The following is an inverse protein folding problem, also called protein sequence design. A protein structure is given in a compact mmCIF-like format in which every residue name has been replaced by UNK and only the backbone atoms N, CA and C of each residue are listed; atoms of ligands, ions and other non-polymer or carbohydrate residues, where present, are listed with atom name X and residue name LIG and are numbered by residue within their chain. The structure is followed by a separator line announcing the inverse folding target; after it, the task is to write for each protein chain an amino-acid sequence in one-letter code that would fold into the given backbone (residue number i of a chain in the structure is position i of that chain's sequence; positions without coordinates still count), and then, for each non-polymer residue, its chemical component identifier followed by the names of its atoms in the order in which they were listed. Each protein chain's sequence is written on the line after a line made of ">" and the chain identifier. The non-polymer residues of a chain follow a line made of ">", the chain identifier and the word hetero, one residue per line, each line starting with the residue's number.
data_IF_053926901170
#
_entry.id   IF_053926901170
#
_cell.length_a   1.000
_cell.length_b   1.000
_cell.length_c   1.000
_cell.angle_alpha   90.00
_cell.angle_beta   90.00
_cell.angle_gamma   90.00
#
_symmetry.space_group_name_H-M   'P 1'
#
loop_
_entity.id
_entity.type
_entity.pdbx_description
1 polymer ?
#
# COMPACT_ATOMS: atom_id res chain seq x y z
N UNK A 1 12.71 -10.84 -11.70
CA UNK A 1 11.85 -10.26 -12.05
C UNK A 1 11.79 -9.28 -12.80
N UNK A 2 10.46 -8.54 -13.40
CA UNK A 2 10.65 -7.61 -14.10
C UNK A 2 9.92 -5.85 -13.09
N UNK A 3 10.34 -5.04 -13.25
CA UNK A 3 9.72 -3.78 -12.75
C UNK A 3 8.73 -3.41 -13.62
N UNK A 4 7.28 -3.29 -12.70
CA UNK A 4 6.41 -2.83 -13.23
C UNK A 4 6.22 -1.25 -13.12
N UNK A 5 5.54 -0.99 -14.22
CA UNK A 5 4.96 0.10 -15.22
C UNK A 5 3.68 0.63 -15.50
N UNK A 6 3.51 1.68 -15.70
CA UNK A 6 2.45 2.15 -15.82
C UNK A 6 1.68 1.25 -17.25
N UNK A 7 0.43 1.01 -17.04
CA UNK A 7 0.30 0.15 -18.37
C UNK A 7 -0.03 -1.59 -18.01
N UNK A 8 1.28 -1.57 -17.06
CA UNK A 8 1.31 -3.30 -16.84
C UNK A 8 -0.15 -3.75 -15.93
N UNK A 9 -0.23 -4.86 -16.33
CA UNK A 9 -1.13 -5.82 -15.43
C UNK A 9 -0.84 -5.75 -13.86
N UNK A 10 -1.48 -5.54 -12.92
CA UNK A 10 -1.35 -5.36 -11.69
C UNK A 10 -1.46 -6.74 -11.22
N UNK A 11 -0.08 -7.96 -10.56
CA UNK A 11 -0.30 -8.90 -9.60
C UNK A 11 -1.35 -9.23 -8.87
N UNK A 12 -2.73 -9.93 -8.58
CA UNK A 12 -3.77 -10.02 -7.94
C UNK A 12 -2.76 -10.74 -6.50
N UNK A 13 -3.70 -10.84 -5.56
CA UNK A 13 -3.39 -11.10 -4.18
C UNK A 13 -4.82 -11.14 -3.38
N UNK A 14 -4.46 -11.86 -2.75
CA UNK A 14 -5.99 -12.31 -1.93
C UNK A 14 -4.77 -12.27 -0.21
N UNK A 15 -5.01 -11.24 0.84
CA UNK A 15 -4.35 -11.52 1.90
C UNK A 15 -5.56 -11.32 2.87
N UNK A 16 -5.27 -11.80 4.40
CA UNK A 16 -5.65 -11.34 5.54
C UNK A 16 -5.63 -10.29 5.83
N UNK A 17 -6.25 -9.21 6.49
CA UNK A 17 -6.65 -8.00 7.30
C UNK A 17 -6.48 -8.10 8.75
N UNK A 18 -6.34 -6.42 9.07
CA UNK A 18 -6.16 -6.67 10.45
C UNK A 18 -7.89 -6.30 11.29
N UNK A 19 -9.03 -6.09 10.23
CA UNK A 19 -9.92 -6.16 10.87
C UNK A 19 -10.62 -7.59 10.53
N UNK A 20 -9.91 -8.98 10.79
CA UNK A 20 -9.91 -10.27 10.72
C UNK A 20 -10.55 -10.80 9.30
N UNK A 21 -10.97 -9.35 8.29
CA UNK A 21 -11.64 -10.26 6.96
C UNK A 21 -10.16 -10.87 5.89
N UNK A 22 -10.71 -10.56 4.64
CA UNK A 22 -9.90 -10.61 3.68
C UNK A 22 -9.62 -10.05 2.74
N UNK A 23 -8.73 -9.16 2.05
CA UNK A 23 -8.72 -8.29 0.95
C UNK A 23 -8.61 -9.07 -0.55
N UNK A 24 -9.38 -8.83 -1.29
CA UNK A 24 -8.37 -9.65 -2.87
C UNK A 24 -8.78 -8.27 -3.37
N UNK A 25 -7.55 -8.33 -4.41
CA UNK A 25 -7.51 -7.20 -4.98
C UNK A 25 -8.21 -6.83 -6.47
N UNK A 26 -8.55 -7.81 -7.23
CA UNK A 26 -9.15 -8.00 -7.98
C UNK A 26 -10.82 -7.57 -7.85
N UNK A 27 -11.36 -7.93 -6.90
CA UNK A 27 -12.70 -7.74 -5.96
C UNK A 27 -12.80 -6.45 -5.83
N UNK A 28 -11.72 -5.74 -5.09
CA UNK A 28 -11.73 -4.64 -4.69
C UNK A 28 -11.98 -3.27 -5.78
N UNK A 29 -10.72 -3.52 -6.68
CA UNK A 29 -10.14 -3.03 -8.09
C UNK A 29 -12.39 -2.61 -8.90
N UNK A 30 -12.67 -3.63 -8.90
CA UNK A 30 -14.01 -4.28 -9.64
C UNK A 30 -15.08 -3.59 -8.90
N UNK A 31 -14.71 -2.96 -7.76
CA UNK A 31 -15.88 -2.37 -7.38
C UNK A 31 -15.52 -0.56 -6.85
N UNK A 32 -14.48 -0.41 -7.33
CA UNK A 32 -14.06 1.43 -7.03
C UNK A 32 -13.00 1.81 -8.65
N UNK A 33 -13.41 3.19 -8.87
CA UNK A 33 -12.48 3.69 -10.15
C UNK A 33 -11.07 3.41 -9.69
N UNK A 34 -10.77 3.08 -8.61
CA UNK A 34 -9.18 2.41 -8.51
C UNK A 34 -8.71 2.04 -7.05
N UNK A 35 -7.84 1.64 -6.98
CA UNK A 35 -7.32 0.79 -5.78
C UNK A 35 -5.70 1.52 -5.53
N UNK A 36 -5.32 2.22 -4.29
CA UNK A 36 -4.31 2.90 -3.98
C UNK A 36 -3.80 1.79 -3.36
N UNK A 37 -2.44 0.53 -3.38
CA UNK A 37 -2.07 -0.04 -3.20
C UNK A 37 -0.53 0.59 -2.68
N UNK A 38 -0.64 0.71 -1.47
CA UNK A 38 0.43 1.25 -1.19
C UNK A 38 1.46 0.09 0.17
N UNK A 39 2.67 -0.08 -0.85
CA UNK A 39 3.62 -0.95 0.29
C UNK A 39 4.80 -0.25 1.12
N UNK A 40 5.27 -0.38 2.64
CA UNK A 40 5.88 -0.12 3.36
C UNK A 40 6.64 -0.98 4.06
N UNK A 41 7.96 -0.56 4.71
CA UNK A 41 8.85 -1.62 5.70
C UNK A 41 8.16 -2.16 6.40
N UNK A 42 7.66 -1.28 7.64
CA UNK A 42 7.60 -1.83 8.87
C UNK A 42 6.29 -1.22 9.44
N UNK A 43 5.26 -1.39 10.24
CA UNK A 43 4.33 -0.77 11.27
C UNK A 43 4.91 -0.09 12.00
N UNK A 44 4.05 0.86 12.77
CA UNK A 44 4.53 1.58 14.09
C UNK A 44 6.26 1.71 14.17
N UNK A 45 6.78 2.03 12.87
CA UNK A 45 7.78 3.35 12.38
C UNK A 45 7.27 4.55 12.09
N UNK A 46 8.58 5.10 12.06
CA UNK A 46 7.82 6.75 12.48
C UNK A 46 7.78 7.32 11.10
N UNK A 47 8.35 6.81 9.91
CA UNK A 47 7.98 6.79 8.42
C UNK A 47 6.36 6.17 7.51
N UNK A 48 6.97 5.17 8.41
CA UNK A 48 4.90 4.29 7.91
C UNK A 48 4.23 4.60 8.85
N UNK A 49 4.54 5.17 10.14
CA UNK A 49 3.27 5.86 10.91
C UNK A 49 3.01 7.33 10.16
N UNK A 50 3.90 8.33 9.75
CA UNK A 50 3.74 9.43 9.14
C UNK A 50 2.41 9.28 7.67
N UNK A 51 3.08 8.18 6.68
CA UNK A 51 2.07 7.93 5.80
C UNK A 51 0.85 7.25 5.66
N UNK A 52 0.88 6.14 6.75
CA UNK A 52 -0.31 5.97 7.21
C UNK A 52 -1.87 7.28 7.69
N UNK A 53 -1.29 7.87 8.84
CA UNK A 53 -1.53 9.08 9.01
C UNK A 53 -1.78 9.93 7.73
N UNK A 54 -0.94 9.70 6.88
CA UNK A 54 -1.16 10.99 6.15
C UNK A 54 -2.61 10.48 4.85
N UNK A 55 -2.59 9.08 4.89
CA UNK A 55 -3.84 8.54 4.06
C UNK A 55 -5.21 8.48 4.54
N UNK A 56 -4.89 8.43 5.78
CA UNK A 56 -5.97 8.70 7.08
C UNK A 56 -6.28 10.00 6.55
N UNK A 57 -6.01 10.49 7.52
CA UNK A 57 -6.78 12.26 6.91
C UNK A 57 -6.81 12.60 5.49
N UNK A 58 -6.99 11.70 4.66
CA UNK A 58 -7.34 12.36 3.28
C UNK A 58 -8.34 10.94 2.44
N UNK A 59 -8.16 9.98 3.49
CA UNK A 59 -8.94 9.07 3.17
C UNK A 59 -10.67 9.67 2.65
N UNK A 60 -11.47 10.27 3.04
CA UNK A 60 -12.70 10.85 3.06
C UNK A 60 -12.76 11.15 1.58
N UNK A 61 -12.00 11.96 1.32
CA UNK A 61 -11.19 12.74 0.55
C UNK A 61 -11.51 12.11 -1.67
N UNK A 62 -10.73 11.06 -1.14
CA UNK A 62 -9.80 9.52 -1.90
C UNK A 62 -11.29 8.82 -2.12
N UNK A 63 -11.87 8.80 -0.97
CA UNK A 63 -13.05 7.77 -1.48
C UNK A 63 -14.12 8.46 -1.97
N UNK A 64 -14.24 9.67 -1.91
CA UNK A 64 -15.11 10.66 -2.49
C UNK A 64 -14.88 10.90 -4.08
N UNK A 65 -13.56 10.64 -3.85
CA UNK A 65 -12.86 10.50 -5.68
C UNK A 65 -13.37 9.21 -6.57
N UNK A 66 -13.72 8.07 -5.88
CA UNK A 66 -14.01 6.86 -5.80
C UNK A 66 -13.23 5.94 -5.58
N UNK A 67 -11.64 6.44 -5.09
CA UNK A 67 -10.47 5.43 -4.60
C UNK A 67 -10.71 4.78 -3.74
N UNK A 68 -10.06 3.09 -3.63
CA UNK A 68 -10.08 2.41 -2.17
C UNK A 68 -8.18 2.54 -2.03
N UNK A 69 -8.26 2.35 -0.53
CA UNK A 69 -6.70 2.56 -0.11
C UNK A 69 -6.60 0.73 0.38
N UNK A 70 -4.99 0.43 0.44
CA UNK A 70 -4.95 -0.76 1.01
C UNK A 70 -3.56 -0.83 0.86
N UNK A 71 -3.23 -0.80 2.81
CA UNK A 71 -2.01 -0.81 3.23
C UNK A 71 -1.16 -2.20 3.23
N UNK A 72 -0.01 -2.53 2.58
CA UNK A 72 0.96 -4.10 2.35
C UNK A 72 2.03 -3.69 3.16
N UNK A 73 2.20 -4.87 4.12
CA UNK A 73 3.75 -5.08 4.25
C UNK A 73 3.51 -6.10 5.04
N UNK A 74 5.07 -6.42 5.15
CA UNK A 74 5.38 -7.98 5.88
C UNK A 74 4.83 -8.24 7.71
N UNK A 75 4.35 -7.55 7.96
CA UNK A 75 4.32 -7.40 9.47
C UNK A 75 3.38 -8.47 9.94
N UNK A 76 3.13 -9.28 10.98
CA UNK A 76 2.41 -10.28 11.81
C UNK A 76 1.22 -9.69 11.54
N UNK A 77 -0.11 -10.29 11.37
CA UNK A 77 -1.70 -9.54 11.32
C UNK A 77 -1.84 -8.89 12.63
N UNK A 78 -1.03 -9.81 13.69
CA UNK A 78 -1.46 -9.35 15.05
C UNK A 78 -0.67 -7.62 15.18
N UNK A 79 0.69 -7.30 14.82
CA UNK A 79 1.32 -5.82 14.80
C UNK A 79 0.35 -5.07 13.84
N UNK A 80 -0.49 -5.99 12.66
CA UNK A 80 -1.14 -4.77 11.91
C UNK A 80 -2.48 -4.39 13.07
N UNK A 81 -2.78 -5.34 13.29
CA UNK A 81 -4.32 -5.64 14.35
C UNK A 81 -3.61 -4.28 15.31
N UNK A 82 -2.76 -3.91 16.32
CA UNK A 82 -2.39 -2.87 17.15
C UNK A 82 -2.28 -1.61 16.24
N UNK A 83 -2.01 -1.70 15.11
CA UNK A 83 -1.22 -0.25 14.41
C UNK A 83 -2.41 0.47 13.71
N UNK A 84 -3.75 -0.60 13.50
CA UNK A 84 -4.79 0.19 12.83
C UNK A 84 -5.48 0.43 14.13
N UNK A 85 -5.48 0.51 15.46
CA UNK A 85 -5.85 0.56 16.24
C UNK A 85 -5.65 1.89 17.01
N UNK A 86 -4.01 2.09 16.90
CA UNK A 86 -3.75 2.94 17.76
C UNK A 86 -3.24 4.05 16.79
N UNK A 87 -3.34 4.20 15.33
CA UNK A 87 -3.38 4.97 14.16
C UNK A 87 -4.97 5.25 13.89
N UNK A 88 -5.63 4.83 13.95
CA UNK A 88 -7.74 4.60 13.55
C UNK A 88 -7.72 4.81 11.97
N UNK A 89 -6.96 3.90 11.87
CA UNK A 89 -7.20 4.47 9.77
C UNK A 89 -8.38 3.12 9.48
N UNK A 90 -9.00 3.88 8.27
CA UNK A 90 -10.07 3.36 8.20
C UNK A 90 -10.34 2.76 6.71
N UNK A 91 -8.92 1.61 6.91
CA UNK A 91 -8.74 1.63 5.66
C UNK A 91 -8.42 -0.26 5.67
N UNK A 92 -8.45 -1.17 4.52
CA UNK A 92 -7.66 -2.29 5.43
C UNK A 92 -5.70 -2.41 5.40
N UNK A 93 -5.15 -2.73 6.35
CA UNK A 93 -3.70 -3.29 6.58
C UNK A 93 -3.75 -4.70 6.32
N UNK A 94 -3.15 -5.30 4.80
CA UNK A 94 -3.47 -6.59 4.36
C UNK A 94 -2.21 -7.18 4.68
N UNK A 95 -1.97 -8.30 5.40
CA UNK A 95 -0.49 -8.77 6.20
C UNK A 95 0.17 -9.71 5.16
N UNK A 96 1.12 -9.77 4.34
CA UNK A 96 1.80 -10.33 3.36
C UNK A 96 3.39 -11.15 4.11
N UNK A 97 2.99 -11.93 5.19
CA UNK A 97 3.78 -12.42 6.05
C UNK A 97 4.97 -13.24 5.44
N UNK A 98 4.65 -13.86 4.25
CA UNK A 98 5.58 -14.69 3.27
C UNK A 98 6.43 -13.63 2.34
N UNK A 99 6.25 -12.57 2.06
CA UNK A 99 6.44 -11.52 1.20
C UNK A 99 6.16 -11.87 -0.33
N UNK A 100 5.31 -12.96 -0.60
CA UNK A 100 5.00 -13.31 -1.92
C UNK A 100 4.20 -12.38 -2.61
N UNK A 101 3.55 -11.42 -2.16
CA UNK A 101 2.94 -10.33 -2.64
C UNK A 101 3.82 -8.92 -2.85
N UNK A 102 5.19 -8.50 -2.26
CA UNK A 102 5.73 -7.56 -2.66
C UNK A 102 6.69 -8.23 -3.21
N UNK A 103 7.16 -9.53 -3.17
CA UNK A 103 7.76 -9.85 -4.74
C UNK A 103 7.19 -9.50 -5.93
N UNK A 104 6.11 -9.97 -6.28
CA UNK A 104 5.21 -9.96 -7.36
C UNK A 104 5.19 -8.65 -7.81
N UNK A 105 5.40 -7.75 -7.01
CA UNK A 105 5.12 -6.10 -7.00
C UNK A 105 6.28 -5.73 -7.53
N UNK A 106 7.55 -6.07 -7.35
CA UNK A 106 9.11 -5.64 -7.39
C UNK A 106 9.45 -5.07 -6.39
N UNK A 107 8.51 -5.46 -4.80
CA UNK A 107 8.53 -4.33 -3.87
C UNK A 107 9.91 -4.88 -2.48
N UNK A 108 9.87 -6.42 -3.05
CA UNK A 108 10.98 -6.32 -1.98
C UNK A 108 12.42 -6.72 -2.84
N UNK A 109 13.59 -6.42 -1.59
CA UNK A 109 14.99 -5.94 -1.78
C UNK A 109 15.53 -5.34 -0.59
N UNK A 110 16.96 -5.08 -0.86
CA UNK A 110 17.82 -4.74 -0.06
C UNK A 110 17.74 -3.09 0.22
N UNK A 111 17.87 -2.85 1.19
CA UNK A 111 18.15 -1.15 1.16
C UNK A 111 18.62 -0.61 2.44
N UNK A 112 19.37 0.54 2.79
CA UNK A 112 20.14 1.24 3.92
C UNK A 112 19.43 1.61 4.78
N UNK A 113 19.51 1.30 5.68
CA UNK A 113 18.58 1.33 7.09
C UNK A 113 19.77 2.61 7.80
N UNK A 114 19.48 2.90 8.70
CA UNK A 114 20.48 3.91 9.24
C UNK A 114 20.96 2.76 10.38
N UNK A 115 21.09 1.29 10.72
CA UNK A 115 21.65 0.60 11.18
C UNK A 115 22.25 -0.30 10.32
N UNK A 116 22.69 -0.18 9.08
CA UNK A 116 23.16 -0.94 8.04
C UNK A 116 22.07 -1.41 7.12
N UNK A 117 22.64 -2.32 6.14
CA UNK A 117 21.84 -3.28 5.31
C UNK A 117 21.04 -3.89 6.16
N UNK A 118 19.60 -3.84 4.94
CA UNK A 118 18.34 -4.51 5.79
C UNK A 118 17.98 -5.09 3.99
N UNK A 119 17.29 -6.37 4.22
CA UNK A 119 15.50 -7.17 3.13
C UNK A 119 15.26 -6.58 3.79
N UNK A 120 13.49 -6.50 2.69
CA UNK A 120 12.47 -5.85 3.20
C UNK A 120 11.57 -5.21 2.22
N UNK A 121 10.56 -5.20 2.78
CA UNK A 121 9.52 -4.40 1.97
C UNK A 121 10.16 -2.95 1.67
N UNK A 122 10.60 -2.46 0.11
CA UNK A 122 10.38 -0.87 -0.40
C UNK A 122 9.31 -0.08 -0.20
N UNK A 123 9.08 0.96 0.16
CA UNK A 123 7.94 1.93 0.05
C UNK A 123 8.02 2.61 -1.41
N UNK A 124 6.60 1.90 -1.73
CA UNK A 124 6.23 1.47 -2.76
C UNK A 124 4.24 2.41 -2.95
N UNK A 125 4.12 2.95 -4.03
CA UNK A 125 2.71 2.97 -4.16
C UNK A 125 2.06 3.05 -5.57
N UNK A 126 1.54 2.10 -5.75
CA UNK A 126 0.82 2.22 -7.45
C UNK A 126 -0.83 2.30 -6.82
N UNK A 127 -1.41 2.78 -8.03
CA UNK A 127 -3.06 2.36 -8.42
C UNK A 127 -3.14 1.65 -9.22
N UNK A 128 -4.59 0.78 -9.22
CA UNK A 128 -4.70 -0.12 -10.17
C UNK A 128 -6.21 0.19 -10.28
N UNK A 129 -6.72 0.27 -11.70
CA UNK A 129 -7.62 0.12 -12.68
C UNK A 129 -8.69 -0.66 -12.27
N UNK A 130 -10.23 -0.51 -12.99
CA UNK A 130 -10.96 -2.07 -12.39
C UNK A 130 -10.51 -3.18 -13.44
N UNK A 131 -9.85 -2.82 -14.27
CA UNK A 131 -9.75 -3.70 -15.21
C UNK A 131 -8.16 -4.54 -14.79
N UNK A 132 -7.35 -4.34 -13.68
CA UNK A 132 -6.34 -4.46 -12.90
C UNK A 132 -5.26 -3.84 -13.86
N UNK A 133 -5.20 -2.71 -14.90
CA UNK A 133 -3.99 -2.35 -15.15
C UNK A 133 -3.42 -0.72 -14.15
N UNK A 134 -2.64 -0.99 -14.55
CA UNK A 134 -1.30 0.06 -13.47
C UNK A 134 -1.42 1.35 -14.07
N UNK A 135 -2.49 2.32 -13.47
CA UNK A 135 -2.34 3.95 -13.91
C UNK A 135 -1.70 4.82 -13.50
N UNK A 136 -1.09 3.94 -11.92
CA UNK A 136 0.40 4.89 -11.52
C UNK A 136 1.17 3.56 -10.60
N UNK A 137 2.53 4.10 -10.90
CA UNK A 137 3.54 3.12 -10.41
C UNK A 137 4.55 4.54 -9.67
N UNK A 138 4.93 4.27 -8.56
CA UNK A 138 5.77 5.39 -7.90
C UNK A 138 7.07 4.05 -6.87
N UNK A 139 7.69 3.87 -6.75
CA UNK A 139 9.24 3.02 -6.37
C UNK A 139 10.11 3.91 -5.38
N UNK A 140 10.14 3.64 -4.15
CA UNK A 140 11.54 4.51 -3.59
C UNK A 140 10.57 5.69 -3.16
N UNK A 141 9.01 5.33 -2.43
CA UNK A 141 8.48 6.66 -2.07
C UNK A 141 9.31 7.35 -0.95
N UNK A 142 9.21 8.54 -0.82
CA UNK A 142 9.54 9.47 0.45
C UNK A 142 7.72 9.76 0.94
N UNK A 143 7.74 9.12 2.02
CA UNK A 143 6.58 9.16 2.88
C UNK A 143 6.10 10.80 3.12
N UNK A 144 7.11 11.67 3.35
CA UNK A 144 6.90 13.26 3.40
C UNK A 144 5.97 14.09 1.90
N UNK A 145 5.11 14.43 2.33
CA UNK A 145 3.92 14.98 1.12
C UNK A 145 3.88 13.96 0.35
N UNK A 146 3.65 12.53 0.40
CA UNK A 146 3.59 11.74 -0.62
C UNK A 146 2.23 11.67 -0.97
N UNK A 147 1.28 11.59 -0.60
CA UNK A 147 -0.43 11.47 -0.10
C UNK A 147 -0.68 13.00 -0.75
N UNK A 148 -0.40 14.00 -0.48
CA UNK A 148 -0.83 15.03 -1.38
C UNK A 148 -0.52 15.29 -2.49
N UNK A 149 1.08 15.01 -3.42
CA UNK A 149 1.46 14.43 -4.56
C UNK A 149 0.71 13.49 -5.16
N UNK A 150 0.16 12.06 -4.90
CA UNK A 150 -1.07 11.30 -5.57
C UNK A 150 -1.93 11.73 -5.19
N UNK A 151 -2.53 12.68 -4.80
CA UNK A 151 -4.09 13.43 -5.07
C UNK A 151 -4.57 14.18 -5.95
N UNK A 152 -2.87 15.28 -5.96
CA UNK A 152 -3.28 15.68 -7.38
C UNK A 152 -2.33 15.14 -8.80
N UNK A 153 -1.82 14.63 -8.67
CA UNK A 153 -1.72 13.37 -10.05
C UNK A 153 -3.39 12.44 -10.38
N UNK A 154 -3.92 12.13 -8.91
CA UNK A 154 -5.37 11.46 -9.27
C UNK A 154 -6.31 12.44 -9.63
N UNK A 155 -6.08 13.40 -9.24
CA UNK A 155 -7.97 14.58 -9.85
C UNK A 155 -8.33 14.74 -8.11
N UNK A 156 -8.26 14.20 -6.88
CA UNK A 156 -8.67 13.99 -5.83
C UNK A 156 -8.20 14.58 -4.53
#
# INVERSE_FOLDING_TARGET
>A
MRTLTTGDQAPDFDLPTHDGSRVKLSDLAASHRGVIVYFYPKAATPGCTTQACDFRDNEAALAAAGYAIVGVSTDPLADLVAFAQDQHVPFPFASDEDHSVAESFDTWGDYMHHTGPRTGTLRSTFVVDPDMTLSYVEYGVDPDGHVARLREVLGA
#
